data_IF_231017265472
#
_entry.id   IF_231017265472
#
_cell.length_a   1.000
_cell.length_b   1.000
_cell.length_c   1.000
_cell.angle_alpha   90.00
_cell.angle_beta   90.00
_cell.angle_gamma   90.00
#
_symmetry.space_group_name_H-M   'P 1'
#
loop_
_entity.id
_entity.type
_entity.pdbx_description
1 polymer ?
#
# COMPACT_ATOMS: atom_id res chain seq x y z
N UNK A 1 -10.48 6.43 1.72
CA UNK A 1 -11.56 6.16 0.40
C UNK A 1 -10.74 5.46 -0.17
N UNK A 2 -11.27 3.98 -0.87
CA UNK A 2 -10.77 4.02 -2.62
C UNK A 2 -11.16 4.48 -3.07
N UNK A 3 -10.59 5.05 -4.40
CA UNK A 3 -11.11 5.65 -5.81
C UNK A 3 -11.67 4.55 -6.63
N UNK A 4 -12.94 4.70 -6.58
CA UNK A 4 -14.06 3.68 -7.31
C UNK A 4 -13.47 3.11 -8.86
N UNK A 5 -12.71 4.48 -9.16
CA UNK A 5 -12.09 4.26 -10.68
C UNK A 5 -10.73 3.74 -10.99
N UNK A 6 -10.06 3.67 -9.55
CA UNK A 6 -8.99 2.69 -9.47
C UNK A 6 -9.45 1.23 -8.98
N UNK A 7 -8.64 -0.08 -9.67
CA UNK A 7 -8.08 -1.16 -9.39
C UNK A 7 -7.62 -1.72 -7.86
N UNK A 8 -8.47 -2.00 -6.78
CA UNK A 8 -8.19 -2.35 -5.85
C UNK A 8 -7.13 -3.92 -6.28
N UNK A 9 -6.28 -4.00 -5.82
CA UNK A 9 -5.30 -5.42 -6.03
C UNK A 9 -5.10 -6.30 -5.15
N UNK A 10 -5.37 -5.73 -3.85
CA UNK A 10 -4.70 -6.73 -2.18
C UNK A 10 -5.40 -5.77 -1.71
N UNK A 11 -5.57 -6.47 -0.65
CA UNK A 11 -6.11 -5.93 0.81
C UNK A 11 -5.57 -6.74 2.33
N UNK A 12 -5.49 -6.17 3.33
CA UNK A 12 -4.87 -6.16 4.51
C UNK A 12 -4.92 -6.00 5.89
N UNK A 13 -6.45 -6.46 6.51
CA UNK A 13 -6.06 -5.82 8.01
C UNK A 13 -5.59 -6.09 8.87
N UNK A 14 -4.81 -5.16 9.68
CA UNK A 14 -4.13 -5.13 10.72
C UNK A 14 -4.50 -6.31 11.77
N UNK A 15 -3.60 -6.54 12.36
CA UNK A 15 -3.89 -7.45 13.64
C UNK A 15 -4.76 -7.41 14.61
N UNK A 16 -4.92 -5.91 14.96
CA UNK A 16 -5.13 -5.31 16.10
C UNK A 16 -7.01 -4.63 15.20
N UNK A 17 -7.00 -5.25 13.83
CA UNK A 17 -8.11 -5.06 13.61
C UNK A 17 -8.81 -2.87 13.15
N UNK A 18 -7.81 -2.29 13.41
CA UNK A 18 -8.28 -1.08 13.59
C UNK A 18 -8.21 -0.53 12.40
N UNK A 19 -7.08 -1.37 11.15
CA UNK A 19 -6.29 -0.02 9.89
C UNK A 19 -6.36 -1.45 9.11
N UNK A 20 -7.01 -1.19 7.67
CA UNK A 20 -6.63 -1.68 6.54
C UNK A 20 -5.84 -1.25 5.81
N UNK A 21 -4.91 -1.80 5.05
CA UNK A 21 -3.89 -1.11 4.01
C UNK A 21 -4.29 -1.88 2.79
N UNK A 22 -4.48 -1.02 2.02
CA UNK A 22 -4.93 -1.32 0.32
C UNK A 22 -4.30 -1.02 -0.35
N UNK A 23 -3.77 -1.97 -1.59
CA UNK A 23 -3.07 -1.41 -3.05
C UNK A 23 -3.83 -1.14 -4.02
N UNK A 24 -3.77 -0.40 -4.42
CA UNK A 24 -4.64 0.61 -5.57
C UNK A 24 -4.06 0.50 -6.65
N UNK A 25 -4.60 0.65 -8.09
CA UNK A 25 -3.66 0.71 -9.18
C UNK A 25 -4.96 1.67 -10.34
N UNK A 26 -3.97 3.08 -10.56
CA UNK A 26 -4.70 3.63 -11.26
C UNK A 26 -4.48 2.99 -13.16
N UNK A 27 -5.55 3.84 -13.83
CA UNK A 27 -5.39 3.31 -15.67
C UNK A 27 -4.13 3.73 -16.18
N UNK A 28 -3.39 5.18 -15.31
CA UNK A 28 -1.66 5.08 -15.90
C UNK A 28 -0.97 4.18 -15.04
N UNK A 29 -1.28 3.08 -15.03
CA UNK A 29 -0.44 2.48 -14.06
C UNK A 29 0.54 2.83 -13.13
N UNK A 30 -0.04 3.46 -12.31
CA UNK A 30 0.51 4.14 -10.35
C UNK A 30 -0.46 3.25 -9.60
N UNK A 31 0.76 2.19 -8.86
CA UNK A 31 0.50 1.30 -7.91
C UNK A 31 0.62 2.57 -6.59
N UNK A 32 -0.14 2.77 -6.48
CA UNK A 32 -0.33 3.45 -4.88
C UNK A 32 -0.73 1.92 -3.20
N UNK A 33 -0.28 2.07 -2.48
CA UNK A 33 -0.61 1.93 -1.50
C UNK A 33 -0.97 2.82 -0.02
N UNK A 34 -2.39 2.72 0.35
CA UNK A 34 -3.23 3.23 1.00
C UNK A 34 -3.20 2.75 2.38
N UNK A 35 -3.47 3.35 3.27
CA UNK A 35 -3.79 2.63 5.03
C UNK A 35 -4.79 3.74 5.32
N UNK A 36 -6.12 2.82 5.70
CA UNK A 36 -7.60 3.47 6.08
C UNK A 36 -7.81 3.26 7.95
N UNK A 37 -7.56 4.15 8.62
CA UNK A 37 -8.51 4.02 9.86
C UNK A 37 -10.22 3.91 10.10
N UNK A 38 -11.01 3.02 10.21
CA UNK A 38 -11.48 2.36 10.17
C UNK A 38 -12.56 3.51 10.83
N UNK A 39 -12.48 3.69 12.00
CA UNK A 39 -13.30 4.03 13.18
C UNK A 39 -13.03 5.88 13.16
N UNK A 40 -12.25 6.17 12.50
CA UNK A 40 -11.90 7.40 11.96
C UNK A 40 -12.46 8.04 10.41
N UNK A 41 -12.89 6.79 10.28
CA UNK A 41 -13.09 6.86 8.50
C UNK A 41 -11.88 7.66 7.36
N UNK A 42 -10.70 7.68 7.72
CA UNK A 42 -9.74 8.79 7.44
C UNK A 42 -8.91 7.64 6.86
N UNK A 43 -8.27 7.94 5.47
CA UNK A 43 -6.93 7.56 4.74
C UNK A 43 -5.85 8.05 4.47
N UNK A 44 -4.93 7.28 4.36
CA UNK A 44 -3.18 8.15 3.80
C UNK A 44 -2.96 7.31 3.04
N UNK A 45 -2.14 7.92 1.87
CA UNK A 45 -1.11 7.47 0.80
C UNK A 45 -0.08 6.96 1.31
N UNK A 46 0.81 5.61 1.68
CA UNK A 46 2.14 5.50 1.96
C UNK A 46 3.05 5.41 1.30
N UNK A 47 2.60 5.29 -0.01
CA UNK A 47 4.04 5.42 -1.27
C UNK A 47 3.10 5.43 -3.02
N UNK A 48 3.60 5.79 -3.30
CA UNK A 48 2.74 5.83 -5.03
C UNK A 48 4.17 5.37 -5.95
N UNK A 49 3.89 4.73 -7.07
CA UNK A 49 5.20 4.00 -7.95
C UNK A 49 4.87 4.06 -9.08
N UNK A 50 5.45 4.47 -10.04
CA UNK A 50 4.69 3.92 -11.83
C UNK A 50 5.52 2.93 -11.82
N UNK A 51 4.09 1.80 -12.22
CA UNK A 51 4.95 0.74 -13.20
C UNK A 51 5.78 0.92 -14.62
N UNK A 52 6.15 2.20 -15.18
CA UNK A 52 6.85 2.55 -16.29
C UNK A 52 8.13 3.13 -15.78
N UNK A 53 8.06 3.80 -14.68
CA UNK A 53 9.20 4.83 -14.43
C UNK A 53 10.70 3.82 -14.08
N UNK A 54 10.49 2.59 -13.95
CA UNK A 54 11.49 1.82 -13.27
C UNK A 54 12.52 0.80 -14.12
N UNK A 55 11.68 0.90 -15.45
CA UNK A 55 12.19 0.30 -16.47
C UNK A 55 11.79 -1.44 -16.18
N UNK A 56 11.28 -2.35 -15.04
CA UNK A 56 10.70 -3.23 -14.28
C UNK A 56 9.57 -3.97 -14.75
N UNK A 57 8.89 -3.65 -15.57
CA UNK A 57 7.58 -4.07 -15.93
C UNK A 57 7.39 -6.10 -15.63
N UNK A 58 8.46 -6.80 -15.80
CA UNK A 58 8.27 -8.09 -15.40
C UNK A 58 8.19 -8.23 -13.93
N UNK A 59 9.08 -7.61 -12.97
CA UNK A 59 8.90 -7.70 -11.56
C UNK A 59 7.84 -7.31 -11.19
N UNK A 60 7.12 -6.33 -11.37
CA UNK A 60 5.23 -5.79 -11.20
C UNK A 60 4.58 -7.11 -12.06
N UNK A 61 4.56 -7.71 -13.23
CA UNK A 61 3.89 -9.06 -13.49
C UNK A 61 3.99 -9.98 -12.60
N UNK A 62 5.26 -10.36 -12.11
CA UNK A 62 5.81 -11.48 -11.20
C UNK A 62 5.47 -11.22 -9.67
N UNK A 63 5.17 -9.73 -9.41
CA UNK A 63 4.49 -9.55 -8.12
C UNK A 63 2.47 -9.73 -7.84
N UNK A 64 2.05 -9.51 -9.24
CA UNK A 64 0.70 -9.97 -9.39
C UNK A 64 0.82 -11.41 -9.87
N UNK A 65 1.65 -12.38 -9.20
CA UNK A 65 0.98 -13.29 -9.47
C UNK A 65 1.51 -14.50 -8.17
N UNK A 66 1.91 -13.52 -6.78
CA UNK A 66 1.43 -13.76 -5.55
C UNK A 66 0.40 -13.41 -5.01
N UNK A 67 -0.20 -13.93 -3.68
CA UNK A 67 -1.80 -14.29 -3.10
C UNK A 67 -1.98 -12.99 -2.30
N UNK A 68 -0.92 -12.00 -2.28
CA UNK A 68 -0.81 -10.90 -1.28
C UNK A 68 0.55 -10.50 -0.93
N UNK A 69 0.96 -9.31 -1.46
CA UNK A 69 2.32 -7.90 -1.30
C UNK A 69 1.71 -6.98 -0.19
N UNK A 70 0.65 -7.09 0.62
CA UNK A 70 0.25 -6.04 1.42
C UNK A 70 0.79 -7.16 3.02
N UNK A 71 1.49 -7.33 4.11
CA UNK A 71 2.04 -7.93 5.46
C UNK A 71 2.00 -7.27 6.34
N UNK A 72 1.01 -7.01 7.08
CA UNK A 72 1.56 -6.29 8.81
C UNK A 72 2.62 -7.08 9.53
N UNK A 73 3.11 -6.03 10.24
CA UNK A 73 3.79 -6.43 10.94
C UNK A 73 2.60 -7.14 12.66
N UNK A 74 2.89 -7.73 12.91
CA UNK A 74 2.14 -8.60 14.39
C UNK A 74 1.94 -7.75 15.37
N UNK A 75 2.44 -6.54 15.72
CA UNK A 75 2.43 -5.59 16.49
C UNK A 75 1.36 -4.64 15.64
N UNK A 76 0.86 -4.55 14.45
CA UNK A 76 -0.06 -3.88 14.29
C UNK A 76 0.89 -2.44 13.86
N UNK A 77 2.20 -2.04 13.67
CA UNK A 77 2.64 -0.73 14.16
C UNK A 77 3.33 -0.31 11.97
N UNK A 78 3.39 -1.57 11.34
CA UNK A 78 4.48 -1.52 10.61
C UNK A 78 3.66 -2.29 9.18
N UNK A 79 3.66 -2.06 7.71
CA UNK A 79 3.05 -2.48 6.85
C UNK A 79 4.41 -2.75 5.96
N UNK A 80 4.76 -3.95 5.35
CA UNK A 80 5.55 -4.93 5.04
C UNK A 80 4.47 -4.74 2.71
N UNK A 81 5.56 -3.99 2.26
CA UNK A 81 5.30 -4.16 0.78
C UNK A 81 6.27 -3.64 -0.38
N UNK A 82 5.70 -3.83 -1.30
CA UNK A 82 6.93 -4.13 -2.42
C UNK A 82 7.03 -2.91 -3.08
N UNK A 83 7.92 -2.37 -3.40
CA UNK A 83 7.89 -0.89 -4.49
C UNK A 83 9.22 -0.93 -5.22
N UNK A 84 9.25 -1.32 -6.35
CA UNK A 84 10.19 -0.82 -7.49
C UNK A 84 10.61 -2.64 -7.02
N UNK A 85 11.85 -2.31 -6.79
CA UNK A 85 12.73 -3.96 -6.70
C UNK A 85 13.48 -4.22 -5.27
N UNK A 86 12.26 -3.37 -4.11
CA UNK A 86 12.95 -3.36 -2.98
C UNK A 86 11.46 -3.97 -2.03
N UNK A 87 11.68 -4.67 -1.36
CA UNK A 87 10.81 -4.69 -0.07
C UNK A 87 11.03 -3.54 1.07
N UNK A 88 9.99 -2.80 0.78
CA UNK A 88 9.89 -1.53 1.95
C UNK A 88 9.01 -1.91 3.53
N UNK A 89 10.18 -1.79 4.62
CA UNK A 89 9.18 -1.40 5.92
C UNK A 89 8.58 0.29 6.22
N UNK A 90 7.25 -0.08 6.24
CA UNK A 90 6.97 1.49 7.38
C UNK A 90 6.21 1.38 8.11
N UNK A 91 6.60 2.01 9.31
CA UNK A 91 5.81 2.78 9.88
C UNK A 91 4.47 3.26 9.69
N UNK A 92 3.48 3.26 9.92
CA UNK A 92 2.31 4.15 9.38
C UNK A 92 2.26 5.12 9.98
N UNK A 93 2.39 5.21 11.56
CA UNK A 93 1.91 6.52 12.49
C UNK A 93 3.21 7.52 11.89
N UNK A 94 4.94 7.35 11.97
CA UNK A 94 5.52 8.15 11.43
C UNK A 94 5.51 8.98 10.10
N UNK A 95 4.84 7.51 9.09
CA UNK A 95 4.55 8.19 7.78
C UNK A 95 3.68 9.49 8.04
N UNK A 96 2.78 9.41 9.02
CA UNK A 96 1.51 10.77 8.88
C UNK A 96 1.67 11.36 9.59
N UNK A 97 2.86 11.90 10.42
CA UNK A 97 3.29 12.93 10.97
C UNK A 97 4.57 13.66 9.96
N UNK A 98 4.91 13.17 9.12
CA UNK A 98 6.12 13.87 8.22
C UNK A 98 4.77 14.62 7.07
N UNK A 99 3.59 14.31 6.89
CA UNK A 99 2.81 14.78 5.88
C UNK A 99 2.13 15.98 6.52
N UNK A 100 2.50 16.33 8.24
CA UNK A 100 1.09 17.58 9.12
C UNK A 100 2.36 18.42 9.16
N UNK A 101 3.39 18.83 8.47
CA UNK A 101 4.52 19.90 8.89
C UNK A 101 5.09 20.59 7.22
#
# INVERSE_FOLDING_TARGET
PVDPENQCTDLALSPDGQTVAFAEMDSDLYFRVKVWRIEENSATTLAVNSMFGTGNFQVIQAMFSVDSILQWTPDSRSLLFPYGNQLLQADYEDWRDRRAG
#
